data_IF_120677516408
#
_entry.id   IF_120677516408
#
_cell.length_a   1.000
_cell.length_b   1.000
_cell.length_c   1.000
_cell.angle_alpha   90.00
_cell.angle_beta   90.00
_cell.angle_gamma   90.00
#
_symmetry.space_group_name_H-M   'P 1'
#
loop_
_entity.id
_entity.type
_entity.pdbx_description
1 polymer ?
#
# COMPACT_ATOMS: atom_id res chain seq x y z
N UNK A 1 -15.20 -26.97 -25.03
CA UNK A 1 -14.15 -27.01 -25.25
C UNK A 1 -13.25 -26.25 -26.18
N UNK A 2 -11.94 -26.01 -25.73
CA UNK A 2 -11.51 -24.94 -26.56
C UNK A 2 -9.77 -25.66 -26.68
N UNK A 3 -9.04 -25.37 -27.85
CA UNK A 3 -7.68 -26.10 -27.86
C UNK A 3 -6.69 -25.47 -27.30
N UNK A 4 -5.54 -26.69 -26.96
CA UNK A 4 -4.60 -26.05 -26.13
C UNK A 4 -3.54 -26.45 -27.84
N UNK A 5 -3.16 -25.02 -28.14
CA UNK A 5 -1.57 -25.05 -28.85
C UNK A 5 -0.34 -25.16 -28.40
N UNK A 6 0.02 -26.54 -28.54
CA UNK A 6 1.54 -26.35 -27.93
C UNK A 6 2.73 -26.00 -28.71
N UNK A 7 3.70 -24.78 -28.98
CA UNK A 7 4.59 -24.42 -29.97
C UNK A 7 6.11 -25.08 -29.13
N UNK A 8 6.63 -26.28 -29.85
CA UNK A 8 7.85 -26.41 -29.37
C UNK A 8 8.86 -25.64 -30.24
N UNK A 9 9.89 -25.26 -29.83
CA UNK A 9 11.32 -24.92 -30.37
C UNK A 9 12.43 -25.61 -30.20
N UNK A 10 12.66 -26.03 -31.47
CA UNK A 10 13.54 -27.23 -31.94
C UNK A 10 15.21 -26.70 -31.59
N UNK A 11 15.99 -27.23 -30.88
CA UNK A 11 17.17 -27.10 -30.58
C UNK A 11 18.30 -27.10 -31.97
N UNK A 12 18.91 -26.27 -32.47
CA UNK A 12 19.73 -26.48 -33.33
C UNK A 12 21.06 -26.79 -32.70
N UNK A 13 21.50 -28.13 -32.75
CA UNK A 13 23.83 -28.32 -32.32
C UNK A 13 24.70 -28.27 -33.30
N UNK A 14 25.28 -27.52 -33.36
CA UNK A 14 26.01 -27.08 -34.26
C UNK A 14 27.93 -27.35 -33.59
N UNK A 15 28.51 -28.61 -33.96
CA UNK A 15 29.96 -28.79 -33.84
C UNK A 15 31.11 -27.80 -34.40
N UNK A 16 32.02 -27.59 -33.41
CA UNK A 16 33.25 -26.88 -33.79
C UNK A 16 34.29 -27.30 -33.08
N UNK A 17 35.10 -27.22 -34.09
CA UNK A 17 36.41 -28.07 -34.39
C UNK A 17 37.43 -27.78 -33.17
N UNK A 18 38.19 -28.85 -32.29
CA UNK A 18 39.82 -28.58 -31.70
C UNK A 18 40.67 -27.40 -32.40
N UNK A 19 41.19 -26.88 -31.72
CA UNK A 19 42.91 -26.46 -31.89
C UNK A 19 43.06 -26.29 -31.00
N UNK A 20 44.80 -27.35 -31.12
CA UNK A 20 45.27 -26.93 -29.42
C UNK A 20 46.06 -25.71 -29.71
N UNK A 21 46.85 -24.98 -28.74
CA UNK A 21 47.50 -23.80 -28.06
C UNK A 21 48.15 -24.40 -26.83
N UNK A 22 49.36 -24.26 -26.92
CA UNK A 22 50.24 -24.07 -25.85
C UNK A 22 50.17 -22.89 -24.79
N UNK A 23 50.37 -23.61 -23.39
CA UNK A 23 50.72 -23.01 -22.33
C UNK A 23 52.20 -22.24 -22.33
N UNK A 24 52.08 -21.19 -21.93
CA UNK A 24 52.88 -20.06 -21.20
C UNK A 24 52.79 -20.28 -19.46
N UNK A 25 53.20 -20.65 -18.55
CA UNK A 25 52.97 -20.16 -17.24
C UNK A 25 53.49 -19.10 -17.19
N UNK A 26 52.32 -18.22 -16.54
CA UNK A 26 52.17 -17.03 -15.97
C UNK A 26 52.04 -17.24 -14.37
N UNK A 27 52.90 -16.19 -13.59
CA UNK A 27 52.91 -16.41 -12.08
C UNK A 27 51.57 -16.14 -11.46
N UNK A 28 51.22 -16.19 -10.85
CA UNK A 28 50.20 -15.95 -9.65
C UNK A 28 49.88 -15.35 -9.38
N UNK A 29 49.68 -13.78 -9.54
CA UNK A 29 49.20 -12.83 -8.35
C UNK A 29 48.06 -13.51 -7.59
N UNK A 30 48.12 -13.15 -6.50
CA UNK A 30 47.06 -13.16 -5.67
C UNK A 30 46.10 -12.13 -5.86
N UNK A 31 44.97 -12.37 -6.35
CA UNK A 31 44.10 -11.31 -6.33
C UNK A 31 43.03 -11.23 -5.01
N UNK A 32 43.54 -9.96 -3.84
CA UNK A 32 42.73 -10.37 -2.88
C UNK A 32 41.03 -10.25 -3.65
N UNK A 33 40.29 -10.73 -2.74
CA UNK A 33 39.20 -10.88 -3.22
C UNK A 33 38.23 -9.46 -3.10
N UNK A 34 38.20 -9.01 -4.36
CA UNK A 34 36.96 -7.76 -4.49
C UNK A 34 36.21 -7.78 -3.15
N UNK A 35 35.93 -6.43 -2.21
CA UNK A 35 35.07 -6.21 -1.33
C UNK A 35 34.01 -5.83 -2.27
N UNK A 36 33.13 -7.07 -2.05
CA UNK A 36 31.53 -6.59 -2.32
C UNK A 36 31.34 -5.26 -1.79
N UNK A 37 31.04 -4.23 -3.09
CA UNK A 37 29.99 -3.41 -2.37
C UNK A 37 28.77 -3.44 -2.12
N UNK A 38 28.19 -3.03 -0.91
CA UNK A 38 27.54 -3.61 -0.75
C UNK A 38 26.41 -2.45 -1.39
N UNK A 39 24.95 -2.98 -1.99
CA UNK A 39 24.42 -2.42 -3.11
C UNK A 39 23.69 -1.26 -2.11
N UNK A 40 24.29 -0.02 -2.87
CA UNK A 40 23.45 1.33 -2.85
C UNK A 40 21.95 1.32 -2.17
N UNK A 41 21.95 1.48 -0.82
CA UNK A 41 20.02 1.60 -0.57
C UNK A 41 19.71 2.23 -1.96
N UNK A 42 18.46 1.04 -2.66
CA UNK A 42 18.01 1.77 -3.20
C UNK A 42 17.05 2.78 -2.88
N UNK A 43 16.35 3.67 -3.72
CA UNK A 43 15.87 4.94 -3.77
C UNK A 43 14.49 4.37 -2.46
N UNK A 44 13.86 5.14 -1.68
CA UNK A 44 13.18 4.37 -0.77
C UNK A 44 11.56 4.27 -1.57
N UNK A 45 10.56 3.37 -1.06
CA UNK A 45 9.14 3.68 -1.18
C UNK A 45 8.42 4.28 -0.98
N UNK A 46 7.62 5.55 -1.58
CA UNK A 46 7.08 6.02 -0.43
C UNK A 46 5.58 5.60 -0.64
N UNK A 47 4.92 5.10 0.53
CA UNK A 47 3.68 4.98 0.85
C UNK A 47 3.03 5.93 1.68
N UNK A 48 1.48 5.79 0.82
CA UNK A 48 0.30 6.91 1.76
C UNK A 48 -0.48 5.79 2.06
N UNK A 49 -0.97 5.88 3.20
CA UNK A 49 -2.40 5.62 3.70
C UNK A 49 -3.58 6.80 3.48
N UNK A 50 -4.56 6.95 2.82
CA UNK A 50 -5.32 8.18 3.22
C UNK A 50 -6.92 8.31 2.69
N UNK A 51 -7.47 8.36 3.84
CA UNK A 51 -9.29 8.25 4.07
C UNK A 51 -9.29 9.39 3.04
N UNK A 52 -10.11 9.65 1.81
CA UNK A 52 -10.55 10.97 1.13
C UNK A 52 -11.54 11.81 1.15
N UNK A 53 -12.31 10.96 2.55
CA UNK A 53 -13.87 11.12 3.16
C UNK A 53 -14.95 10.93 1.62
N UNK A 54 -15.63 10.59 1.44
CA UNK A 54 -16.95 10.36 0.11
C UNK A 54 -16.98 11.64 -0.16
N UNK A 55 -17.08 11.72 -1.09
CA UNK A 55 -17.36 12.62 -2.58
C UNK A 55 -18.99 13.35 -2.20
N UNK A 56 -19.18 13.78 -1.01
CA UNK A 56 -20.42 14.51 -0.38
C UNK A 56 -20.24 16.26 -1.55
N UNK A 57 -21.55 16.39 -1.55
CA UNK A 57 -21.90 17.51 -1.84
C UNK A 57 -22.23 18.92 -0.42
N UNK A 58 -22.05 19.01 0.21
CA UNK A 58 -22.32 19.17 1.34
C UNK A 58 -20.90 20.07 1.85
N UNK A 59 -21.61 21.51 1.58
CA UNK A 59 -20.61 22.47 2.50
C UNK A 59 -20.65 22.91 3.62
N UNK A 60 -19.73 23.57 3.99
CA UNK A 60 -17.95 24.11 3.02
C UNK A 60 -17.40 22.89 2.49
N UNK A 61 -17.47 21.69 2.94
CA UNK A 61 -16.39 21.04 2.53
C UNK A 61 -16.99 19.65 1.73
N UNK A 62 -17.73 20.01 0.73
CA UNK A 62 -17.72 19.43 -0.72
C UNK A 62 -16.57 18.96 -1.55
N UNK A 63 -17.16 17.87 -2.30
CA UNK A 63 -15.86 17.21 -3.10
C UNK A 63 -15.07 18.30 -3.93
N UNK A 64 -16.34 19.08 -4.85
CA UNK A 64 -15.71 20.35 -5.58
C UNK A 64 -14.67 21.27 -4.76
N UNK A 65 -14.83 21.86 -3.75
CA UNK A 65 -14.11 22.51 -3.02
C UNK A 65 -12.66 21.93 -2.37
N UNK A 66 -12.75 20.52 -1.94
CA UNK A 66 -11.75 19.29 -2.10
C UNK A 66 -10.81 19.44 -2.68
N UNK A 67 -11.35 19.21 -4.08
CA UNK A 67 -10.74 18.43 -4.86
C UNK A 67 -9.30 19.26 -5.41
N UNK A 68 -9.41 20.65 -5.95
CA UNK A 68 -8.14 21.30 -6.20
C UNK A 68 -7.14 21.19 -5.27
N UNK A 69 -7.27 21.13 -3.67
CA UNK A 69 -6.41 21.08 -2.29
C UNK A 69 -5.82 19.68 -2.64
N UNK A 70 -6.74 18.52 -2.67
CA UNK A 70 -6.55 16.91 -2.85
C UNK A 70 -6.01 16.81 -4.05
N UNK A 71 -5.65 17.46 -5.50
CA UNK A 71 -4.81 16.91 -6.63
C UNK A 71 -3.59 17.93 -5.86
N UNK A 72 -3.22 19.19 -5.30
CA UNK A 72 -2.09 19.55 -4.94
C UNK A 72 -1.45 18.96 -3.90
N UNK A 73 -1.87 18.70 -2.93
CA UNK A 73 -1.10 17.30 -2.17
C UNK A 73 -1.08 16.26 -2.59
N UNK A 74 -1.50 15.57 -3.53
CA UNK A 74 -1.11 14.50 -4.11
C UNK A 74 0.16 14.35 -4.88
N UNK A 75 0.02 15.82 -5.93
CA UNK A 75 0.98 16.41 -6.96
C UNK A 75 2.57 16.55 -6.04
N UNK A 76 2.62 16.88 -4.75
CA UNK A 76 3.19 17.25 -3.91
C UNK A 76 3.98 16.32 -3.70
N UNK A 77 3.31 15.38 -2.83
CA UNK A 77 3.62 14.52 -1.82
C UNK A 77 3.92 13.24 -2.64
N UNK A 78 3.93 12.97 -3.76
CA UNK A 78 3.98 11.81 -5.16
C UNK A 78 4.05 11.08 -4.78
N UNK A 79 3.38 10.16 -3.50
CA UNK A 79 4.28 8.90 -3.22
C UNK A 79 3.92 7.79 -4.31
N UNK A 80 4.76 6.63 -4.15
CA UNK A 80 4.81 5.64 -5.39
C UNK A 80 3.67 4.73 -4.94
N UNK A 81 2.83 4.63 -3.68
CA UNK A 81 1.93 3.41 -3.23
C UNK A 81 0.93 4.69 -2.51
N UNK A 82 -0.14 4.92 -2.51
CA UNK A 82 -1.68 5.23 -2.35
C UNK A 82 -2.72 4.25 -1.61
N UNK A 83 -3.21 3.96 -0.66
CA UNK A 83 -3.85 3.03 0.19
C UNK A 83 -5.32 4.27 0.22
N UNK A 84 -6.53 4.31 -0.41
CA UNK A 84 -7.46 5.21 -0.16
C UNK A 84 -8.80 4.48 0.35
N UNK A 85 -9.51 5.02 0.82
CA UNK A 85 -10.78 4.84 1.70
C UNK A 85 -11.55 6.19 1.39
N UNK A 86 -12.91 5.87 1.60
CA UNK A 86 -14.05 6.01 1.31
C UNK A 86 -13.79 6.70 -0.19
N UNK A 87 -13.54 6.26 -1.05
CA UNK A 87 -13.62 7.23 -2.76
C UNK A 87 -14.34 6.10 -2.94
N UNK A 88 -15.61 7.35 -3.61
CA UNK A 88 -16.32 6.75 -4.77
C UNK A 88 -16.10 6.68 -6.23
N UNK A 89 -16.50 6.00 -6.75
CA UNK A 89 -15.75 5.76 -8.04
C UNK A 89 -15.48 6.77 -8.82
N UNK A 90 -16.40 8.09 -9.03
CA UNK A 90 -16.24 9.23 -10.04
C UNK A 90 -15.36 9.59 -8.84
N UNK A 91 -15.41 10.32 -7.85
CA UNK A 91 -14.04 10.80 -7.13
C UNK A 91 -12.60 10.14 -7.48
N UNK A 92 -12.53 8.65 -7.32
CA UNK A 92 -11.59 7.86 -8.17
C UNK A 92 -11.01 8.60 -9.58
N UNK A 93 -11.73 8.62 -10.39
CA UNK A 93 -11.84 9.11 -11.69
C UNK A 93 -11.08 10.36 -11.20
N UNK A 94 -11.74 11.36 -11.45
CA UNK A 94 -11.80 12.43 -10.71
C UNK A 94 -9.99 12.68 -10.27
N UNK A 95 -9.55 12.04 -9.32
CA UNK A 95 -7.79 11.68 -8.60
C UNK A 95 -7.03 11.48 -9.84
N UNK A 96 -7.37 10.03 -10.33
CA UNK A 96 -6.86 9.62 -11.53
C UNK A 96 -6.27 10.53 -13.01
N UNK A 97 -7.35 11.43 -12.98
CA UNK A 97 -7.11 12.61 -14.04
C UNK A 97 -6.78 13.76 -13.45
N UNK A 98 -6.79 13.80 -12.29
CA UNK A 98 -5.63 15.00 -11.97
C UNK A 98 -4.04 14.36 -11.69
N UNK A 99 -3.73 12.82 -11.36
CA UNK A 99 -2.90 11.90 -10.85
C UNK A 99 -2.06 12.39 -12.17
N UNK A 100 -2.59 12.39 -13.52
CA UNK A 100 -2.59 11.66 -14.51
C UNK A 100 -1.53 10.53 -15.27
N UNK A 101 -1.34 10.36 -16.36
CA UNK A 101 -0.39 8.85 -16.87
C UNK A 101 0.24 8.37 -16.30
N UNK A 102 0.98 9.48 -15.25
CA UNK A 102 1.72 8.57 -14.13
C UNK A 102 1.37 7.43 -13.28
N UNK A 103 -0.18 7.60 -12.98
CA UNK A 103 -0.34 7.06 -12.26
C UNK A 103 -1.71 5.72 -12.61
N UNK A 104 -1.87 4.70 -11.92
CA UNK A 104 -3.42 3.99 -12.33
C UNK A 104 -3.41 3.63 -10.32
N UNK A 105 -4.51 2.78 -10.67
CA UNK A 105 -5.00 2.27 -9.74
C UNK A 105 -5.95 1.11 -9.88
N UNK A 106 -6.15 0.10 -8.51
CA UNK A 106 -6.67 -0.93 -8.41
C UNK A 106 -8.02 -0.49 -7.13
N UNK A 107 -8.83 -1.46 -7.63
CA UNK A 107 -9.54 -1.35 -6.26
C UNK A 107 -11.36 -1.53 -6.60
N UNK A 108 -12.23 -1.54 -5.84
CA UNK A 108 -13.40 -2.49 -6.55
C UNK A 108 -13.80 -1.35 -5.28
N UNK A 109 -15.60 -1.40 -5.34
CA UNK A 109 -16.56 -0.93 -4.52
C UNK A 109 -16.92 -1.98 -3.22
N UNK A 110 -17.07 -1.55 -2.65
CA UNK A 110 -17.61 -2.70 -1.71
C UNK A 110 -18.56 -3.40 -1.13
N UNK A 111 -19.65 -2.77 -2.37
CA UNK A 111 -21.06 -3.89 -2.32
C UNK A 111 -21.28 -4.38 -4.45
N UNK A 112 -20.27 -4.18 -4.84
CA UNK A 112 -19.77 -4.63 -6.44
C UNK A 112 -19.06 -3.49 -7.15
N UNK A 113 -18.12 -3.66 -8.19
CA UNK A 113 -18.03 -3.10 -9.25
C UNK A 113 -17.27 -1.77 -8.64
N UNK A 114 -18.12 -0.89 -9.27
CA UNK A 114 -18.36 0.91 -9.11
C UNK A 114 -19.21 1.64 -8.04
N UNK A 115 -20.13 0.28 -7.13
CA UNK A 115 -20.93 0.32 -6.02
C UNK A 115 -20.29 0.49 -5.18
N UNK A 116 -21.06 1.54 -4.22
CA UNK A 116 -20.77 2.76 -2.77
C UNK A 116 -19.23 2.91 -2.65
N UNK A 117 -18.60 3.12 -1.98
CA UNK A 117 -17.14 3.28 -1.44
C UNK A 117 -16.63 2.16 -1.39
N UNK A 118 -14.81 2.78 -2.16
CA UNK A 118 -14.09 1.81 -2.82
C UNK A 118 -12.49 1.74 -1.63
N UNK A 119 -12.03 1.00 -1.74
CA UNK A 119 -10.41 0.80 -1.09
C UNK A 119 -9.50 0.49 -2.30
N UNK A 120 -9.33 1.79 -2.98
CA UNK A 120 -8.63 1.79 -4.07
C UNK A 120 -7.10 1.61 -3.87
N UNK A 121 -6.16 1.09 -4.86
CA UNK A 121 -4.81 1.72 -4.27
C UNK A 121 -3.71 2.03 -5.68
N UNK A 122 -3.62 3.11 -5.57
CA UNK A 122 -3.18 4.05 -6.55
C UNK A 122 -1.52 3.71 -6.53
N UNK A 123 -0.94 3.60 -7.53
CA UNK A 123 0.14 3.08 -8.22
C UNK A 123 1.47 3.97 -9.15
N UNK A 124 2.75 4.59 -9.11
CA UNK A 124 3.48 5.09 -9.87
C UNK A 124 3.43 4.05 -10.94
N UNK A 125 3.42 4.06 -11.74
CA UNK A 125 3.30 3.38 -13.00
C UNK A 125 4.65 3.11 -13.92
N UNK A 126 5.65 4.27 -13.43
CA UNK A 126 6.93 4.11 -13.60
C UNK A 126 8.02 3.37 -12.64
N UNK A 127 7.04 3.27 -11.62
CA UNK A 127 7.97 2.70 -11.14
C UNK A 127 7.76 0.79 -10.61
N UNK A 128 6.65 0.99 -10.84
CA UNK A 128 5.28 -0.25 -9.97
C UNK A 128 4.65 -1.35 -11.33
N UNK A 129 4.91 -2.14 -11.33
CA UNK A 129 3.69 -3.03 -12.43
C UNK A 129 2.90 -4.10 -11.81
N UNK A 130 1.69 -4.11 -11.10
CA UNK A 130 0.78 -5.03 -10.62
C UNK A 130 1.40 -6.56 -11.22
N UNK A 131 1.18 -7.15 -10.78
CA UNK A 131 1.76 -9.10 -11.15
C UNK A 131 0.43 -9.90 -10.74
N UNK A 132 -0.19 -9.50 -9.30
CA UNK A 132 -1.58 -10.07 -8.56
C UNK A 132 -2.38 -9.43 -8.31
N UNK A 133 -3.03 -9.53 -7.95
CA UNK A 133 -4.09 -8.39 -7.55
C UNK A 133 -6.03 -9.32 -6.89
N UNK A 134 -6.39 -9.40 -5.86
CA UNK A 134 -7.79 -9.77 -5.35
C UNK A 134 -8.34 -8.71 -4.58
N UNK A 135 -9.60 -9.15 -3.98
CA UNK A 135 -10.39 -8.52 -3.26
C UNK A 135 -10.84 -9.74 -2.28
N UNK A 136 -10.97 -8.96 -0.54
CA UNK A 136 -11.97 -9.76 0.06
C UNK A 136 -12.83 -8.63 0.77
N UNK A 137 -13.93 -9.63 1.31
CA UNK A 137 -14.83 -9.14 2.52
C UNK A 137 -14.42 -9.01 3.67
N UNK A 138 -14.42 -8.20 4.47
CA UNK A 138 -14.38 -8.26 6.22
C UNK A 138 -15.98 -9.30 7.18
N UNK A 139 -15.83 -10.61 6.67
CA UNK A 139 -17.39 -11.37 6.55
C UNK A 139 -16.88 -12.26 7.07
N UNK A 140 -17.43 -13.56 7.87
CA UNK A 140 -17.20 -14.82 7.77
C UNK A 140 -17.57 -15.71 6.35
N UNK A 141 -17.88 -14.80 5.56
CA UNK A 141 -18.05 -15.28 4.16
C UNK A 141 -17.25 -14.36 3.45
N UNK A 142 -15.52 -14.40 3.40
CA UNK A 142 -14.58 -13.20 2.59
C UNK A 142 -14.89 -13.00 1.08
N UNK A 143 -14.94 -14.40 0.57
CA UNK A 143 -14.98 -14.50 -1.04
C UNK A 143 -16.51 -13.93 -1.25
N UNK A 144 -17.37 -13.44 -0.60
CA UNK A 144 -18.84 -13.33 -0.76
C UNK A 144 -18.50 -11.68 -1.49
N UNK A 145 -18.91 -11.37 -2.09
CA UNK A 145 -19.17 -10.06 -2.50
C UNK A 145 -20.39 -8.97 -1.72
N UNK A 146 -20.17 -7.59 -0.94
CA UNK A 146 -20.89 -7.25 -0.34
C UNK A 146 -21.00 -7.99 1.22
N UNK A 147 -20.65 -9.00 1.24
CA UNK A 147 -20.57 -9.60 2.68
C UNK A 147 -20.48 -8.85 3.78
N UNK A 148 -21.71 -8.78 4.90
CA UNK A 148 -21.39 -8.46 6.17
C UNK A 148 -21.95 -9.09 7.42
N UNK A 149 -21.42 -9.66 7.87
CA UNK A 149 -21.97 -10.93 9.17
C UNK A 149 -21.78 -10.61 10.30
N UNK A 150 -21.07 -9.74 10.22
CA UNK A 150 -19.82 -9.08 11.92
C UNK A 150 -20.94 -8.30 12.53
N UNK A 151 -21.86 -7.57 11.99
CA UNK A 151 -22.86 -6.46 12.40
C UNK A 151 -22.15 -4.59 12.58
N UNK A 152 -21.72 -5.02 11.40
CA UNK A 152 -20.77 -3.38 11.12
C UNK A 152 -21.45 -2.77 9.88
N UNK A 153 -21.77 -1.41 10.80
CA UNK A 153 -22.23 -0.63 10.04
C UNK A 153 -22.59 -0.44 8.55
N UNK A 154 -21.71 -1.03 7.50
CA UNK A 154 -21.45 -1.26 6.38
C UNK A 154 -20.67 -2.57 5.74
N UNK A 155 -20.44 -3.15 4.88
CA UNK A 155 -19.97 -3.82 4.29
C UNK A 155 -18.04 -3.52 4.44
N UNK A 156 -17.25 -3.89 4.57
CA UNK A 156 -16.19 -3.58 4.83
C UNK A 156 -14.90 -4.44 4.22
N UNK A 157 -14.01 -4.37 3.45
CA UNK A 157 -13.31 -5.22 2.31
C UNK A 157 -11.81 -4.83 2.15
N UNK A 158 -11.08 -5.53 1.86
CA UNK A 158 -9.56 -5.59 2.18
C UNK A 158 -9.15 -5.15 0.04
N UNK A 159 -8.54 -4.90 -0.37
CA UNK A 159 -8.02 -4.55 -1.40
C UNK A 159 -6.20 -5.33 -1.70
N UNK A 160 -5.89 -6.34 -2.02
CA UNK A 160 -4.78 -6.20 -2.32
C UNK A 160 -4.16 -6.34 -3.39
N UNK A 161 -3.08 -6.00 -3.44
CA UNK A 161 -2.02 -5.87 -4.76
C UNK A 161 -0.55 -6.90 -4.72
N UNK A 162 -0.30 -7.67 -5.62
CA UNK A 162 1.52 -7.73 -5.17
C UNK A 162 2.01 -7.34 -6.61
N UNK A 163 2.94 -6.46 -6.25
CA UNK A 163 3.77 -5.24 -7.14
C UNK A 163 5.26 -5.99 -7.45
N UNK A 164 5.84 -5.60 -8.47
CA UNK A 164 7.02 -5.61 -8.79
C UNK A 164 8.05 -4.24 -8.95
N UNK A 165 8.44 -4.04 -8.24
CA UNK A 165 9.64 -2.87 -8.10
C UNK A 165 10.35 -2.97 -9.34
N UNK A 166 10.17 -1.93 -10.23
CA UNK A 166 11.30 -1.79 -11.24
C UNK A 166 12.67 -1.40 -10.78
N UNK A 167 12.73 -0.66 -9.90
CA UNK A 167 13.46 0.13 -9.20
C UNK A 167 14.90 -0.67 -8.80
N UNK A 168 13.95 -1.87 -8.18
CA UNK A 168 14.65 -2.55 -7.07
C UNK A 168 14.64 -4.00 -7.68
N UNK A 169 15.61 -4.15 -8.97
CA UNK A 169 15.72 -5.28 -9.87
C UNK A 169 14.53 -6.25 -9.88
N UNK A 170 13.26 -5.94 -9.89
CA UNK A 170 12.20 -6.27 -10.00
C UNK A 170 11.57 -7.67 -9.09
N UNK A 171 11.86 -6.73 -7.59
CA UNK A 171 11.66 -7.09 -6.36
C UNK A 171 10.20 -7.15 -6.44
N UNK A 172 9.39 -8.47 -5.73
CA UNK A 172 8.22 -8.08 -5.79
C UNK A 172 7.96 -8.03 -4.17
N UNK A 173 6.59 -7.80 -4.10
CA UNK A 173 5.90 -7.14 -2.73
C UNK A 173 4.33 -6.87 -2.32
N UNK A 174 3.68 -7.32 -1.59
CA UNK A 174 2.61 -6.87 -1.30
C UNK A 174 1.83 -5.42 -0.77
N UNK A 175 0.85 -5.37 -0.89
CA UNK A 175 0.36 -4.18 -0.81
C UNK A 175 -1.08 -4.33 -0.05
N UNK A 176 -1.66 -4.17 1.06
CA UNK A 176 -3.36 -4.31 1.27
C UNK A 176 -3.32 -2.65 1.59
N UNK A 177 -5.00 -2.55 1.32
CA UNK A 177 -5.66 -1.70 1.72
C UNK A 177 -7.34 -1.88 2.53
N UNK A 178 -7.60 -0.88 3.44
CA UNK A 178 -8.68 -1.62 4.19
C UNK A 178 -8.87 -0.62 4.43
N UNK A 179 -10.42 -0.18 5.29
CA UNK A 179 -10.94 0.45 6.05
C UNK A 179 -11.92 -0.21 7.15
N UNK A 180 -11.87 -0.19 8.14
CA UNK A 180 -12.24 -1.34 9.62
C UNK A 180 -14.17 -0.15 9.81
N UNK A 181 -14.67 -0.69 10.26
CA UNK A 181 -15.84 -0.27 10.89
C UNK A 181 -15.68 0.40 11.86
N UNK A 182 -16.57 1.95 11.87
CA UNK A 182 -16.21 2.99 12.39
C UNK A 182 -17.42 2.90 13.92
N UNK A 183 -18.34 1.81 13.80
CA UNK A 183 -19.77 1.88 14.84
C UNK A 183 -19.70 0.16 15.29
N UNK A 184 -18.70 -0.78 15.07
CA UNK A 184 -18.88 -1.71 15.62
C UNK A 184 -17.73 -2.09 16.22
N UNK A 185 -17.31 -2.16 17.83
CA UNK A 185 -16.10 -2.52 18.02
C UNK A 185 -15.60 -4.44 17.41
N UNK A 186 -16.79 -5.47 17.96
CA UNK A 186 -17.25 -6.46 17.55
C UNK A 186 -16.12 -6.83 15.84
N UNK A 187 -16.96 -5.91 15.18
CA UNK A 187 -16.34 -5.86 13.38
C UNK A 187 -15.16 -5.80 13.21
N UNK A 188 -14.49 -4.73 14.25
CA UNK A 188 -13.08 -4.63 13.77
C UNK A 188 -12.20 -5.37 14.33
N UNK A 189 -12.21 -5.82 15.39
CA UNK A 189 -11.50 -7.37 16.35
C UNK A 189 -11.60 -8.56 15.52
N UNK A 190 -12.58 -8.90 14.86
CA UNK A 190 -13.23 -9.82 13.66
C UNK A 190 -12.28 -9.57 12.55
N UNK A 191 -12.50 -7.99 12.12
CA UNK A 191 -11.34 -8.13 10.77
C UNK A 191 -9.98 -7.86 11.06
N UNK A 192 -9.41 -7.42 12.16
CA UNK A 192 -8.17 -7.65 12.53
C UNK A 192 -7.57 -8.94 12.87
N UNK A 193 -8.72 -9.97 13.22
CA UNK A 193 -8.05 -11.47 13.50
C UNK A 193 -7.95 -12.18 11.98
N UNK A 194 -9.09 -11.76 10.77
CA UNK A 194 -8.98 -12.05 9.74
C UNK A 194 -7.90 -11.92 8.43
N UNK A 195 -7.80 -10.45 8.98
CA UNK A 195 -6.42 -9.78 8.08
C UNK A 195 -4.97 -10.43 9.06
N UNK A 196 -5.18 -10.54 9.65
CA UNK A 196 -4.01 -11.46 10.54
C UNK A 196 -3.88 -13.28 10.03
N UNK A 197 -4.79 -13.53 9.97
CA UNK A 197 -5.06 -14.91 9.13
C UNK A 197 -4.41 -14.62 7.82
N UNK A 198 -5.32 -13.66 7.07
CA UNK A 198 -4.75 -13.73 5.09
C UNK A 198 -3.20 -13.59 5.34
N UNK A 199 -2.44 -12.41 6.33
CA UNK A 199 -1.18 -11.99 5.81
C UNK A 199 -0.45 -13.21 6.31
N UNK A 200 -0.56 -14.47 6.93
CA UNK A 200 -0.09 -15.76 7.30
C UNK A 200 -0.07 -16.75 5.53
N UNK A 201 -1.23 -16.51 4.50
CA UNK A 201 -1.44 -16.97 3.71
C UNK A 201 -0.44 -16.41 2.31
N UNK A 202 0.05 -15.12 2.83
CA UNK A 202 1.07 -14.65 1.51
C UNK A 202 2.81 -15.10 1.66
N UNK A 203 2.89 -15.38 0.29
CA UNK A 203 4.62 -15.57 0.44
C UNK A 203 4.95 -14.54 1.42
N UNK A 204 5.68 -15.50 2.17
CA UNK A 204 6.36 -14.90 3.53
C UNK A 204 8.02 -14.25 3.49
N UNK A 205 8.39 -14.95 1.94
CA UNK A 205 9.92 -14.44 1.33
C UNK A 205 9.79 -12.50 1.24
N UNK A 206 8.31 -12.53 0.56
CA UNK A 206 7.71 -10.85 -0.12
C UNK A 206 7.28 -10.36 1.07
N UNK A 207 8.33 -9.07 0.88
CA UNK A 207 7.97 -7.76 1.96
C UNK A 207 5.61 -7.61 2.06
N UNK A 208 5.55 -7.11 3.14
CA UNK A 208 4.09 -6.81 3.02
C UNK A 208 3.37 -5.38 3.87
N UNK A 209 2.99 -4.69 2.87
CA UNK A 209 2.61 -3.47 3.32
C UNK A 209 1.45 -3.04 3.79
N UNK A 210 0.67 -2.67 4.84
CA UNK A 210 -0.78 -2.80 4.85
C UNK A 210 -0.67 -1.00 5.53
N UNK A 211 -2.04 -0.75 4.27
CA UNK A 211 -2.26 0.62 4.51
C UNK A 211 -3.96 0.84 5.23
N UNK A 212 -4.38 1.71 5.82
CA UNK A 212 -5.82 1.82 6.42
C UNK A 212 -6.09 2.88 7.35
N UNK A 213 -7.36 2.94 6.87
CA UNK A 213 -8.41 3.60 8.75
C UNK A 213 -8.95 2.51 9.11
N UNK A 214 -8.30 1.89 10.37
CA UNK A 214 -8.55 1.39 11.32
C UNK A 214 -9.94 1.68 12.14
N UNK A 215 -10.58 2.43 12.59
CA UNK A 215 -11.37 3.35 12.96
C UNK A 215 -11.31 2.92 14.85
N UNK A 216 -10.01 3.05 15.10
CA UNK A 216 -9.11 3.10 16.35
C UNK A 216 -8.10 3.27 16.75
N UNK A 217 -7.81 3.91 17.61
CA UNK A 217 -6.29 4.35 18.16
C UNK A 217 -4.66 3.07 17.82
N UNK A 218 -4.22 3.65 17.64
CA UNK A 218 -2.91 2.72 17.59
C UNK A 218 -2.21 2.65 19.15
N UNK A 219 -1.76 1.62 19.47
CA UNK A 219 -1.12 1.54 21.03
C UNK A 219 -1.84 1.15 21.79
N UNK A 220 -3.94 1.34 21.99
CA UNK A 220 -4.66 1.69 22.67
C UNK A 220 -6.01 0.78 22.53
N UNK A 221 -5.65 -0.54 21.45
CA UNK A 221 -6.84 -1.09 20.97
C UNK A 221 -6.65 -3.00 20.86
N UNK A 222 -7.28 -3.77 21.16
CA UNK A 222 -6.94 -5.24 21.08
C UNK A 222 -6.95 -5.57 19.23
N UNK A 223 -7.39 -4.79 18.48
CA UNK A 223 -7.31 -4.81 17.07
C UNK A 223 -5.55 -4.09 16.33
N UNK A 224 -5.53 -3.45 17.50
CA UNK A 224 -3.56 -2.80 16.85
C UNK A 224 -2.68 -3.96 17.42
N UNK A 225 -3.51 -4.38 18.56
CA UNK A 225 -2.28 -5.57 19.58
C UNK A 225 -2.48 -7.25 18.62
N UNK A 226 -3.72 -6.93 17.97
CA UNK A 226 -3.92 -8.00 16.82
C UNK A 226 -2.73 -8.22 15.66
N UNK A 227 -2.79 -7.07 14.94
CA UNK A 227 -2.03 -6.87 13.81
C UNK A 227 -0.67 -6.98 14.06
N UNK A 228 -0.29 -6.53 15.67
CA UNK A 228 1.19 -6.85 15.79
C UNK A 228 1.11 -8.25 16.16
N UNK A 229 0.35 -8.71 16.92
CA UNK A 229 0.55 -10.32 17.51
C UNK A 229 1.07 -11.02 15.78
N UNK A 230 0.12 -10.66 14.80
CA UNK A 230 0.54 -11.37 13.28
C UNK A 230 2.05 -10.81 12.86
N UNK A 231 2.56 -10.56 13.58
CA UNK A 231 4.18 -10.31 12.68
C UNK A 231 4.12 -8.84 12.24
N UNK A 232 2.97 -8.12 12.12
CA UNK A 232 3.12 -6.76 11.44
C UNK A 232 3.93 -5.84 12.56
N UNK A 233 4.45 -4.44 11.97
CA UNK A 233 5.27 -3.70 12.79
C UNK A 233 4.57 -2.41 12.03
N UNK A 234 4.75 -1.57 13.49
CA UNK A 234 4.26 -0.17 13.19
C UNK A 234 5.04 0.53 12.52
N UNK A 235 5.09 1.11 11.37
CA UNK A 235 5.92 1.90 10.32
C UNK A 235 6.13 3.49 11.13
N UNK A 236 5.33 4.04 11.85
CA UNK A 236 5.44 4.86 12.85
C UNK A 236 6.15 4.59 13.66
N UNK A 237 6.34 3.61 14.62
CA UNK A 237 7.12 3.70 15.41
C UNK A 237 8.56 2.98 15.78
N UNK A 238 9.02 2.24 14.37
CA UNK A 238 9.91 1.54 13.53
C UNK A 238 10.71 2.91 12.90
N UNK A 239 10.18 4.05 12.40
CA UNK A 239 10.66 5.06 12.14
C UNK A 239 11.99 5.34 12.44
N UNK A 240 13.12 5.60 11.41
CA UNK A 240 14.04 6.33 12.02
C UNK A 240 14.18 7.67 11.97
N UNK A 241 13.04 8.39 12.16
CA UNK A 241 12.86 9.79 11.76
C UNK A 241 11.27 9.97 11.38
N UNK A 242 10.94 10.78 12.53
CA UNK A 242 9.27 11.01 12.63
C UNK A 242 8.99 12.49 12.98
N UNK A 243 8.11 12.54 11.85
CA UNK A 243 7.55 14.42 11.75
C UNK A 243 6.64 14.49 13.02
N UNK A 244 6.41 15.77 13.17
CA UNK A 244 5.14 16.38 14.50
C UNK A 244 3.75 14.87 14.19
N UNK A 245 3.38 14.86 15.19
CA UNK A 245 2.29 13.67 15.61
C UNK A 245 1.03 14.51 15.70
N UNK A 246 -0.29 14.15 15.34
CA UNK A 246 -1.27 14.75 15.07
C UNK A 246 -2.58 13.62 15.58
N UNK A 247 -3.51 13.88 15.79
CA UNK A 247 -4.99 12.53 15.82
C UNK A 247 -5.03 13.24 13.82
N UNK A 248 -5.28 11.73 13.36
CA UNK A 248 -5.59 11.42 11.77
C UNK A 248 -6.58 11.75 11.70
N UNK A 249 -7.81 11.90 12.37
CA UNK A 249 -8.97 12.62 12.14
C UNK A 249 -9.44 13.83 12.71
N UNK A 250 -9.48 14.76 11.99
CA UNK A 250 -9.55 15.97 12.70
C UNK A 250 -11.32 16.74 12.38
N UNK A 251 -11.76 15.89 11.36
CA UNK A 251 -13.20 16.22 11.23
C UNK A 251 -13.60 17.92 10.99
N UNK A 252 -12.73 18.50 9.83
CA UNK A 252 -12.09 20.05 9.94
C UNK A 252 -12.27 20.75 11.12
N UNK A 253 -12.03 20.18 11.84
CA UNK A 253 -11.70 21.14 13.35
C UNK A 253 -9.79 21.38 13.52
N UNK A 254 -9.67 22.03 14.54
CA UNK A 254 -8.19 22.44 14.60
C UNK A 254 -7.41 21.52 15.34
N UNK A 255 -6.59 20.93 14.48
CA UNK A 255 -5.27 20.24 14.54
C UNK A 255 -4.65 19.71 15.93
N UNK A 256 -5.65 18.81 16.45
CA UNK A 256 -4.72 17.93 17.83
C UNK A 256 -3.67 17.73 17.86
N UNK A 257 -2.58 18.51 18.41
CA UNK A 257 -1.09 17.57 17.94
C UNK A 257 -1.10 16.83 19.00
N UNK A 258 -0.10 15.81 19.29
CA UNK A 258 -0.38 14.33 19.84
C UNK A 258 -1.54 13.13 20.12
N UNK A 259 -2.64 13.31 19.37
CA UNK A 259 -3.64 12.92 19.38
C UNK A 259 -3.38 11.21 18.73
N UNK A 260 -5.01 11.26 18.68
CA UNK A 260 -5.49 9.63 18.36
C UNK A 260 -4.82 9.45 16.69
N UNK A 261 -3.89 8.30 16.36
CA UNK A 261 -3.78 7.75 14.92
C UNK A 261 -4.66 6.81 14.40
N UNK A 262 -5.88 6.98 13.97
CA UNK A 262 -6.55 5.89 13.74
C UNK A 262 -6.11 5.41 12.52
N UNK A 263 -5.65 6.01 11.35
CA UNK A 263 -4.80 5.71 10.09
C UNK A 263 -3.48 5.56 10.33
N UNK A 264 -3.31 3.49 9.81
CA UNK A 264 -1.84 3.40 10.15
C UNK A 264 -1.38 2.87 9.08
N UNK A 265 0.02 2.88 8.88
CA UNK A 265 0.49 1.81 7.79
C UNK A 265 1.72 1.10 8.68
N UNK A 266 1.68 -0.31 8.65
CA UNK A 266 2.09 -1.42 9.40
C UNK A 266 3.16 -2.17 7.90
N UNK A 267 3.97 -3.02 8.34
CA UNK A 267 5.01 -3.94 7.34
C UNK A 267 5.29 -5.02 7.84
N UNK A 268 5.57 -5.71 7.43
CA UNK A 268 5.87 -7.24 7.72
C UNK A 268 7.89 -7.05 8.38
N UNK A 269 8.25 -7.23 9.18
CA UNK A 269 9.31 -7.19 9.58
C UNK A 269 10.86 -7.75 8.73
N UNK A 270 11.88 -6.70 8.28
CA UNK A 270 12.46 -6.34 7.61
C UNK A 270 12.46 -5.50 6.59
N UNK A 271 10.84 -4.66 6.43
CA UNK A 271 10.99 -3.58 5.82
C UNK A 271 11.43 -2.28 6.94
N UNK A 272 12.47 -1.50 6.57
CA UNK A 272 13.15 -0.55 7.19
C UNK A 272 12.10 0.81 6.93
N UNK A 273 12.01 1.57 8.14
CA UNK A 273 11.02 3.01 8.29
C UNK A 273 12.13 3.70 7.99
N UNK A 274 12.83 4.33 6.83
CA UNK A 274 13.36 5.78 6.89
C UNK A 274 12.88 7.20 7.73
N UNK A 275 11.39 7.11 7.26
CA UNK A 275 10.41 8.20 7.92
C UNK A 275 9.23 7.74 8.30
N UNK A 276 8.41 8.59 8.64
CA UNK A 276 7.30 7.94 9.43
C UNK A 276 6.60 9.85 9.45
N UNK A 277 5.67 10.25 8.86
CA UNK A 277 4.71 11.60 9.45
C UNK A 277 3.27 11.55 8.55
N UNK A 278 2.59 12.24 9.79
CA UNK A 278 1.48 13.09 9.12
C UNK A 278 1.48 14.00 8.47
N UNK A 279 0.75 14.14 7.02
CA UNK A 279 0.99 15.42 6.02
C UNK A 279 -0.49 16.43 6.31
N UNK A 280 -0.32 17.07 7.00
CA UNK A 280 -1.39 18.43 7.65
C UNK A 280 -1.13 19.11 6.56
N UNK A 281 -1.05 19.32 4.71
CA UNK A 281 -1.11 20.59 4.28
C UNK A 281 -2.61 20.40 4.05
N UNK A 282 -2.42 22.02 3.71
CA UNK A 282 -4.09 22.62 3.53
C UNK A 282 -4.03 23.55 2.44
N UNK A 283 -5.38 24.66 2.24
CA UNK A 283 -4.76 25.41 1.59
C UNK A 283 -6.15 26.71 1.66
N UNK A 284 -5.84 28.11 1.68
CA UNK A 284 -6.80 28.94 2.59
C UNK A 284 -7.41 28.34 3.23
N UNK A 285 -7.02 27.62 4.26
CA UNK A 285 -7.76 27.31 5.47
C UNK A 285 -8.57 25.85 5.42
N UNK A 286 -8.72 25.27 3.99
CA UNK A 286 -9.71 23.88 3.08
C UNK A 286 -8.37 22.77 3.53
N UNK A 287 -8.64 22.18 4.30
CA UNK A 287 -8.19 20.50 4.06
C UNK A 287 -8.86 19.89 2.78
N UNK A 288 -7.76 18.95 2.15
CA UNK A 288 -8.89 18.09 0.99
C UNK A 288 -9.71 16.93 1.92
N UNK A 289 -9.53 16.23 3.11
CA UNK A 289 -10.55 15.21 3.53
C UNK A 289 -10.42 16.10 4.91
N UNK A 290 -11.36 14.81 5.97
CA UNK A 290 -11.32 15.44 7.68
C UNK A 290 -10.66 14.21 7.90
N UNK A 291 -9.50 13.94 7.42
CA UNK A 291 -8.29 12.71 7.63
C UNK A 291 -7.32 13.84 7.19
N UNK A 292 -5.89 13.01 7.75
CA UNK A 292 -4.41 13.56 7.55
C UNK A 292 -4.11 12.35 7.03
N UNK A 293 -3.25 12.61 5.34
CA UNK A 293 -2.38 11.46 5.22
C UNK A 293 -1.57 10.70 6.45
N UNK A 294 -1.21 9.70 6.57
CA UNK A 294 0.02 8.92 6.88
C UNK A 294 0.51 8.86 5.92
N UNK A 295 2.03 8.76 5.71
CA UNK A 295 3.10 8.60 4.80
C UNK A 295 4.20 8.03 5.67
N UNK A 296 4.99 7.00 4.55
CA UNK A 296 6.04 6.00 5.37
C UNK A 296 6.95 6.08 3.81
N UNK A 297 8.25 6.33 4.13
CA UNK A 297 9.60 6.05 3.44
C UNK A 297 9.86 5.03 3.84
N UNK A 298 9.70 3.96 2.88
CA UNK A 298 10.36 2.52 3.35
C UNK A 298 11.60 2.21 2.36
N UNK A 299 12.26 1.51 2.68
CA UNK A 299 12.96 0.37 2.24
C UNK A 299 12.54 -1.17 2.15
N UNK A 300 12.39 -1.73 1.40
CA UNK A 300 12.23 -2.80 0.96
C UNK A 300 13.35 -3.80 1.11
N UNK A 301 13.98 -4.12 2.07
CA UNK A 301 14.35 -5.30 2.62
C UNK A 301 15.36 -6.18 1.59
#
# INVERSE_FOLDING_TARGET
MPNHSRVTRRLGLKAALSAAVTVPLSSTALSAPAASAEPKPGRPLEVMSFNLRYASSAEPHSWTVRRPVMRTLLRRAAPHVIGTQEGLFPQLLDIDADLGPRYDWIGAGRLHGSHDESMAVFYDTRRLTPVEYDHFWLSDTPDVIGSNTWGAAFARMVTWVRFRDRRLWGREFYVLNTHFDHASQYARERSAALIAERVHGFDRALPLVVTGDFNVAAHRSTVYDTLLGAGLVDTWDAAEARGPLYATFHGYRPLTPNGDRIDWILATPGVGTRRASVNTFSADGQFPSDHLPVQASLTLG
#
